data_IF_563624818338
#
_entry.id   IF_563624818338
#
_cell.length_a   1.000
_cell.length_b   1.000
_cell.length_c   1.000
_cell.angle_alpha   90.00
_cell.angle_beta   90.00
_cell.angle_gamma   90.00
#
_symmetry.space_group_name_H-M   'P 1'
#
loop_
_entity.id
_entity.type
_entity.pdbx_description
1 polymer ?
#
# COMPACT_ATOMS: atom_id res chain seq x y z
N UNK A 1 -3.34 -3.36 -12.02
CA UNK A 1 -2.14 -4.44 -12.57
C UNK A 1 -1.62 -5.06 -11.49
N UNK A 2 -1.28 -6.20 -11.88
CA UNK A 2 -0.43 -7.00 -10.93
C UNK A 2 1.14 -7.60 -11.51
N UNK A 3 2.13 -6.99 -10.87
CA UNK A 3 3.14 -7.58 -11.15
C UNK A 3 4.21 -8.26 -9.90
N UNK A 4 4.61 -9.85 -10.58
CA UNK A 4 4.99 -10.65 -9.44
C UNK A 4 6.63 -10.42 -10.09
N UNK A 5 7.74 -10.12 -8.78
CA UNK A 5 9.05 -10.07 -8.83
C UNK A 5 9.82 -11.50 -7.90
N UNK A 6 10.60 -12.21 -8.53
CA UNK A 6 10.75 -13.11 -7.41
C UNK A 6 12.50 -12.60 -6.96
N UNK A 7 13.13 -11.18 -7.35
CA UNK A 7 13.92 -10.66 -6.84
C UNK A 7 13.62 -10.10 -5.67
N UNK A 8 14.51 -9.52 -4.70
CA UNK A 8 14.39 -9.10 -3.17
C UNK A 8 13.80 -7.85 -3.05
N UNK A 9 13.20 -6.73 -3.99
CA UNK A 9 12.59 -5.75 -4.13
C UNK A 9 11.70 -5.19 -4.83
N UNK A 10 10.82 -6.34 -5.32
CA UNK A 10 10.06 -5.58 -6.55
C UNK A 10 9.83 -4.37 -6.76
N UNK A 11 9.53 -3.09 -5.53
CA UNK A 11 8.67 -2.10 -5.69
C UNK A 11 9.36 -1.24 -6.12
N UNK A 12 11.20 -1.39 -5.50
CA UNK A 12 11.99 -0.67 -6.18
C UNK A 12 12.63 -0.84 -7.17
N UNK A 13 12.55 -2.23 -8.16
CA UNK A 13 12.73 -2.19 -9.25
C UNK A 13 11.26 -1.90 -10.09
N UNK A 14 10.62 -1.77 -10.03
CA UNK A 14 9.62 -1.12 -11.16
C UNK A 14 9.15 0.34 -10.89
N UNK A 15 9.61 0.68 -9.67
CA UNK A 15 9.69 2.32 -9.29
C UNK A 15 11.05 3.06 -10.65
N UNK A 16 11.37 2.01 -10.31
CA UNK A 16 13.38 2.53 -10.65
C UNK A 16 12.97 2.65 -12.51
N UNK A 17 12.18 1.73 -12.93
CA UNK A 17 12.14 0.97 -14.48
C UNK A 17 11.05 2.31 -14.95
N UNK A 18 10.52 3.29 -13.83
CA UNK A 18 9.54 3.96 -14.07
C UNK A 18 10.17 5.31 -13.72
N UNK A 19 11.05 5.65 -13.53
CA UNK A 19 11.53 6.80 -13.20
C UNK A 19 10.96 7.52 -11.91
N UNK A 20 10.52 6.71 -10.99
CA UNK A 20 10.09 7.06 -9.92
C UNK A 20 10.95 6.19 -8.33
N UNK A 21 11.06 7.03 -7.44
CA UNK A 21 11.34 6.74 -6.36
C UNK A 21 10.12 6.70 -5.28
N UNK A 22 10.66 5.69 -4.36
CA UNK A 22 9.53 5.41 -2.97
C UNK A 22 10.06 5.76 -1.49
N UNK A 23 9.76 6.92 -0.73
CA UNK A 23 10.37 6.93 0.30
C UNK A 23 8.85 6.58 1.59
N UNK A 24 10.05 5.58 2.47
CA UNK A 24 8.85 5.19 3.25
C UNK A 24 8.14 6.50 4.54
N UNK A 25 7.04 6.68 4.90
CA UNK A 25 7.24 7.54 6.18
C UNK A 25 6.44 7.29 6.94
N UNK A 26 5.83 6.31 6.61
CA UNK A 26 4.78 5.94 7.93
C UNK A 26 4.26 4.47 8.26
N UNK A 27 4.60 4.32 9.51
CA UNK A 27 4.72 2.34 9.76
C UNK A 27 2.97 2.59 10.43
N UNK A 28 2.28 1.44 10.36
CA UNK A 28 1.12 0.89 10.69
C UNK A 28 1.16 -0.01 11.32
N UNK A 29 1.00 -0.85 12.54
CA UNK A 29 0.63 -1.39 13.53
C UNK A 29 -0.68 -1.64 13.53
N UNK A 30 -1.29 -2.74 13.49
CA UNK A 30 -2.62 -2.80 13.38
C UNK A 30 -2.95 -4.15 14.28
N UNK A 31 -4.40 -4.30 14.42
CA UNK A 31 -4.49 -6.45 15.03
C UNK A 31 -5.99 -5.71 15.76
N UNK A 32 -6.30 -7.02 15.56
CA UNK A 32 -8.25 -7.10 15.83
C UNK A 32 -8.74 -6.68 14.84
N UNK A 33 -10.05 -6.01 14.41
CA UNK A 33 -10.75 -5.61 14.03
C UNK A 33 -10.64 -4.08 13.75
N UNK A 34 -10.66 -4.10 12.06
CA UNK A 34 -10.08 -2.55 11.95
C UNK A 34 -10.45 -2.52 9.99
N UNK A 35 -10.77 -1.24 10.06
CA UNK A 35 -10.72 -1.15 8.80
C UNK A 35 -10.49 0.80 8.85
N UNK A 36 -9.55 1.32 7.42
CA UNK A 36 -8.97 2.61 7.29
C UNK A 36 -9.26 2.96 5.86
N UNK A 37 -9.71 4.15 5.74
CA UNK A 37 -9.61 4.48 4.36
C UNK A 37 -8.74 5.84 4.28
N UNK A 38 -8.32 5.95 2.97
CA UNK A 38 -7.19 6.44 2.71
C UNK A 38 -7.49 7.69 1.58
N UNK A 39 -7.48 8.64 1.60
CA UNK A 39 -7.50 9.38 0.20
C UNK A 39 -5.99 10.08 -0.59
N UNK A 40 -5.26 9.49 -1.05
CA UNK A 40 -4.04 10.12 -1.40
C UNK A 40 -4.17 11.03 -2.12
N UNK A 41 -3.38 12.09 -2.15
CA UNK A 41 -3.46 13.14 -3.41
C UNK A 41 -2.88 12.90 -3.88
N UNK A 42 -1.61 11.99 -4.29
CA UNK A 42 -0.75 11.77 -5.29
C UNK A 42 -0.62 10.50 -5.23
N UNK A 43 0.72 10.23 -5.41
CA UNK A 43 1.40 8.90 -5.84
C UNK A 43 1.72 8.35 -4.45
N UNK A 44 1.40 7.05 -4.11
CA UNK A 44 1.49 6.43 -2.62
C UNK A 44 1.31 5.20 -3.21
N UNK A 45 2.25 4.60 -2.39
CA UNK A 45 2.45 3.11 -1.74
C UNK A 45 2.81 2.49 -0.64
N UNK A 46 1.97 1.26 -0.08
CA UNK A 46 2.33 0.50 1.07
C UNK A 46 2.81 -0.96 0.60
N UNK A 47 3.55 -1.82 1.78
CA UNK A 47 3.97 -2.66 1.89
C UNK A 47 3.40 -3.41 3.17
N UNK A 48 3.13 -4.30 2.41
CA UNK A 48 2.73 -5.72 3.95
C UNK A 48 3.97 -6.51 4.61
N UNK A 49 4.75 -5.54 5.82
CA UNK A 49 5.83 -6.30 6.50
C UNK A 49 5.34 -7.18 6.92
N UNK A 50 4.63 -7.64 8.03
CA UNK A 50 3.81 -9.04 8.65
C UNK A 50 2.44 -8.80 8.46
N UNK A 51 1.74 -10.04 8.43
CA UNK A 51 0.41 -10.68 8.74
C UNK A 51 -0.02 -10.24 7.45
N UNK A 52 -1.21 -10.36 7.35
CA UNK A 52 -2.31 -9.61 6.08
C UNK A 52 -3.71 -9.07 6.00
N UNK A 53 -3.71 -8.44 4.95
CA UNK A 53 -5.42 -7.31 5.46
C UNK A 53 -5.67 -7.54 3.72
N UNK A 54 -6.84 -7.32 3.86
CA UNK A 54 -7.58 -7.06 2.55
C UNK A 54 -7.38 -5.37 1.69
N UNK A 55 -7.63 -5.07 1.00
CA UNK A 55 -7.31 -3.50 0.02
C UNK A 55 -8.67 -3.74 -1.03
N UNK A 56 -9.23 -2.86 -0.80
CA UNK A 56 -10.49 -2.12 -1.16
C UNK A 56 -10.66 -0.95 -2.08
N UNK A 57 -10.60 -0.87 -3.59
CA UNK A 57 -10.87 0.42 -4.61
C UNK A 57 -11.66 0.06 -4.96
N UNK A 58 -12.94 1.34 -5.56
CA UNK A 58 -13.71 1.44 -6.06
C UNK A 58 -13.34 0.91 -7.24
N UNK A 59 -14.86 0.24 -8.08
CA UNK A 59 -14.88 -0.62 -8.99
C UNK A 59 -13.94 -1.91 -9.15
N UNK A 60 -13.75 -2.29 -7.86
CA UNK A 60 -12.84 -3.92 -8.11
C UNK A 60 -13.28 -4.73 -6.32
N UNK A 61 -12.94 -5.82 -6.96
CA UNK A 61 -13.33 -6.54 -5.83
C UNK A 61 -12.52 -6.61 -4.83
N UNK A 62 -12.47 -6.57 -3.48
CA UNK A 62 -11.38 -7.10 -1.93
C UNK A 62 -10.70 -7.47 -3.31
N UNK A 63 -9.34 -7.21 -2.50
CA UNK A 63 -7.90 -8.19 -2.94
C UNK A 63 -7.51 -8.27 -1.33
N UNK A 64 -7.04 -9.33 -1.38
CA UNK A 64 -6.26 -10.04 0.59
C UNK A 64 -4.71 -9.80 -0.33
N UNK A 65 -4.06 -8.90 0.75
CA UNK A 65 -2.77 -9.18 0.42
C UNK A 65 -1.94 -10.27 1.69
N UNK A 66 -0.62 -10.29 1.51
CA UNK A 66 -0.13 -10.75 2.61
C UNK A 66 1.33 -10.50 2.71
N UNK A 67 1.96 -11.01 3.50
CA UNK A 67 3.24 -10.23 4.24
C UNK A 67 4.42 -10.10 2.73
N UNK A 68 4.57 -9.08 2.38
CA UNK A 68 5.53 -8.95 1.17
C UNK A 68 5.55 -8.49 0.10
N UNK A 69 3.76 -8.54 0.24
CA UNK A 69 3.17 -7.72 -1.05
C UNK A 69 3.18 -6.29 -1.17
N UNK A 70 2.80 -5.62 -2.08
CA UNK A 70 2.92 -4.25 -1.46
C UNK A 70 1.88 -3.54 -3.24
N UNK A 71 1.37 -2.48 -2.89
CA UNK A 71 0.74 -1.79 -4.09
C UNK A 71 1.13 -0.18 -3.77
N UNK A 72 0.97 0.36 -5.43
CA UNK A 72 0.87 2.12 -5.53
C UNK A 72 -0.76 1.90 -6.03
N UNK A 73 -0.78 3.49 -5.10
CA UNK A 73 -2.56 4.17 -5.75
C UNK A 73 -1.80 5.31 -6.61
N UNK A 74 -2.90 5.79 -7.48
CA UNK A 74 -2.53 6.99 -7.81
C UNK A 74 -3.26 7.88 -7.59
N UNK A 75 -3.51 8.75 -6.77
CA UNK A 75 -4.83 9.88 -6.39
C UNK A 75 -5.99 9.08 -6.37
N UNK A 76 -5.84 7.63 -5.80
CA UNK A 76 -7.51 7.00 -5.49
C UNK A 76 -7.80 6.69 -4.54
N UNK A 77 -8.94 6.58 -3.83
CA UNK A 77 -9.51 6.25 -2.11
C UNK A 77 -9.25 4.83 -2.56
N UNK A 78 -8.55 4.13 -0.85
CA UNK A 78 -8.97 2.95 -1.11
C UNK A 78 -8.98 2.46 0.52
N UNK A 79 -9.21 1.43 0.92
CA UNK A 79 -9.52 1.22 1.88
C UNK A 79 -8.62 -0.25 2.60
N UNK A 80 -7.95 0.05 3.59
CA UNK A 80 -7.27 -1.23 4.10
C UNK A 80 -7.99 -1.76 5.37
N UNK A 81 -8.04 -3.37 5.21
CA UNK A 81 -9.10 -3.72 6.32
C UNK A 81 -8.86 -5.16 6.83
N UNK A 82 -8.81 -5.70 7.92
CA UNK A 82 -8.90 -6.96 8.80
C UNK A 82 -9.62 -7.99 8.21
N UNK A 83 -10.69 -7.28 7.79
CA UNK A 83 -11.66 -8.03 6.63
C UNK A 83 -12.23 -7.74 5.11
N UNK A 84 -12.92 -8.66 4.17
CA UNK A 84 -13.20 -7.56 3.48
C UNK A 84 -14.05 -6.71 2.93
N UNK A 85 -15.22 -6.78 3.81
CA UNK A 85 -16.50 -5.71 3.74
C UNK A 85 -16.61 -5.01 5.25
N UNK A 86 -15.91 -4.40 5.82
CA UNK A 86 -15.76 -3.67 7.09
C UNK A 86 -16.29 -2.50 6.93
N UNK A 87 -16.76 -1.48 7.90
CA UNK A 87 -16.90 -0.18 7.40
C UNK A 87 -15.56 0.82 7.74
N UNK A 88 -14.99 1.28 7.26
CA UNK A 88 -13.67 2.22 7.27
C UNK A 88 -14.20 3.72 8.43
N UNK A 89 -13.01 3.57 9.55
CA UNK A 89 -13.07 5.10 9.56
C UNK A 89 -11.85 5.50 8.94
N UNK A 90 -11.86 7.08 8.62
CA UNK A 90 -11.10 7.87 8.25
C UNK A 90 -9.55 7.76 8.44
N UNK A 91 -8.36 7.24 7.85
CA UNK A 91 -6.74 7.05 8.75
C UNK A 91 -5.91 8.74 8.88
N UNK A 92 -6.84 9.28 8.38
CA UNK A 92 -6.37 10.79 8.79
C UNK A 92 -6.27 11.02 10.27
N UNK A 93 -7.37 10.33 10.84
CA UNK A 93 -8.04 11.00 12.61
C UNK A 93 -7.42 9.73 13.14
N UNK A 94 -6.75 8.50 12.15
CA UNK A 94 -5.88 7.71 13.67
C UNK A 94 -4.18 8.15 13.72
N UNK A 95 -3.85 9.29 11.83
CA UNK A 95 -2.51 10.02 11.94
C UNK A 95 -2.89 10.86 12.81
N UNK A 96 -3.46 11.62 12.74
CA UNK A 96 -3.80 12.98 13.68
C UNK A 96 -3.06 13.04 14.74
N UNK A 97 -3.81 11.71 15.87
CA UNK A 97 -3.09 11.80 17.01
C UNK A 97 -1.84 10.76 17.29
N UNK A 98 -1.64 10.00 16.00
CA UNK A 98 -0.14 9.40 16.51
C UNK A 98 1.32 9.62 15.79
N UNK A 99 0.68 10.61 14.90
CA UNK A 99 1.71 11.53 13.77
C UNK A 99 2.26 10.26 13.14
N UNK A 100 3.32 10.08 12.53
CA UNK A 100 3.93 9.37 11.01
C UNK A 100 4.16 8.06 11.87
N UNK A 101 3.73 7.42 13.08
CA UNK A 101 3.12 6.10 13.46
C UNK A 101 2.33 5.93 14.40
N UNK A 102 1.15 5.28 13.80
CA UNK A 102 0.13 4.89 14.64
C UNK A 102 -0.24 3.39 14.57
N UNK A 103 -0.59 3.02 15.97
CA UNK A 103 -1.47 1.42 16.12
C UNK A 103 -2.86 1.81 16.25
N UNK A 104 -3.37 1.03 15.71
CA UNK A 104 -4.69 0.82 15.58
C UNK A 104 -5.29 -0.98 15.81
N UNK A 105 -6.37 -0.08 16.62
CA UNK A 105 -6.81 -1.63 16.94
C UNK A 105 -6.39 -2.30 18.30
N UNK A 106 -6.73 -3.36 18.58
CA UNK A 106 -5.85 -4.01 19.22
C UNK A 106 -4.83 -5.13 18.99
N UNK A 107 -3.92 -5.21 19.66
CA UNK A 107 -2.86 -6.30 19.19
C UNK A 107 -2.46 -5.81 17.53
N UNK A 108 -1.10 -6.71 17.49
CA UNK A 108 0.01 -6.38 16.65
C UNK A 108 -0.19 -7.50 15.45
N UNK A 109 -1.25 -7.91 15.06
CA UNK A 109 -1.36 -8.66 13.96
C UNK A 109 -0.70 -8.36 12.74
N UNK A 110 -0.87 -7.21 12.20
CA UNK A 110 -0.59 -7.04 11.01
C UNK A 110 0.60 -5.65 11.19
N UNK A 111 1.50 -5.52 10.18
CA UNK A 111 2.07 -4.44 10.11
C UNK A 111 2.53 -3.98 8.63
N UNK A 112 2.10 -2.30 8.13
CA UNK A 112 2.44 -1.88 7.11
C UNK A 112 3.32 -0.88 6.53
N UNK A 113 3.84 -0.40 6.15
CA UNK A 113 4.96 0.44 5.87
C UNK A 113 4.27 1.20 4.35
N UNK A 114 4.39 2.81 5.12
CA UNK A 114 3.29 3.12 3.80
C UNK A 114 4.28 4.72 3.36
N UNK A 115 4.40 5.49 2.59
CA UNK A 115 4.81 6.89 1.74
C UNK A 115 4.16 7.10 0.79
N UNK A 116 5.56 7.97 0.20
CA UNK A 116 5.10 8.51 -0.87
C UNK A 116 5.87 8.44 -2.09
N UNK A 117 5.74 8.44 -3.48
CA UNK A 117 6.35 8.32 -4.88
C UNK A 117 6.78 9.63 -5.48
N UNK A 118 7.89 9.66 -5.41
CA UNK A 118 8.52 10.67 -5.81
C UNK A 118 8.96 10.75 -7.31
N UNK A 119 8.71 11.72 -8.10
CA UNK A 119 9.60 11.80 -9.35
C UNK A 119 11.07 11.80 -9.31
N UNK A 120 11.84 11.17 -9.81
CA UNK A 120 13.24 11.19 -10.41
C UNK A 120 14.02 11.93 -11.63
N UNK A 121 12.83 12.00 -12.78
CA UNK A 121 12.89 12.33 -13.68
C UNK A 121 11.90 12.94 -14.84
N UNK A 122 11.93 14.48 -15.64
CA UNK A 122 11.12 14.98 -15.87
C UNK A 122 9.93 14.54 -16.55
N UNK A 123 10.43 13.16 -17.41
CA UNK A 123 9.37 12.43 -18.40
C UNK A 123 8.28 11.49 -17.43
N UNK A 124 9.01 11.31 -15.79
CA UNK A 124 8.20 10.43 -15.00
C UNK A 124 7.01 10.94 -15.04
N UNK A 125 6.86 12.30 -14.71
CA UNK A 125 5.23 12.85 -14.95
C UNK A 125 4.68 12.36 -16.03
N UNK A 126 5.05 12.32 -16.80
CA UNK A 126 3.98 11.94 -18.56
C UNK A 126 3.66 10.24 -18.01
N UNK A 127 4.38 9.86 -17.50
CA UNK A 127 4.20 8.19 -17.23
C UNK A 127 2.98 7.85 -16.40
N UNK A 128 2.62 9.28 -15.03
CA UNK A 128 1.81 9.09 -14.03
C UNK A 128 0.26 8.95 -14.67
N UNK A 129 0.42 9.41 -15.78
CA UNK A 129 -1.18 9.80 -16.53
C UNK A 129 -1.28 8.17 -17.21
N UNK A 130 -0.44 7.66 -16.91
CA UNK A 130 -0.44 6.40 -18.11
C UNK A 130 -0.76 5.09 -17.26
N UNK A 131 -0.16 5.26 -15.91
CA UNK A 131 -0.55 4.12 -14.47
C UNK A 131 -1.73 4.25 -14.41
N UNK A 132 -2.71 2.79 -14.20
CA UNK A 132 -3.17 2.74 -13.35
C UNK A 132 -3.65 2.90 -12.33
N UNK A 133 -4.98 3.03 -12.13
CA UNK A 133 -4.86 3.72 -10.67
C UNK A 133 -4.63 2.85 -9.05
N UNK A 134 -4.36 1.67 -9.67
CA UNK A 134 -3.51 0.50 -8.46
C UNK A 134 -3.07 -0.90 -9.17
N UNK A 135 -1.53 -0.51 -8.65
CA UNK A 135 -1.03 -1.47 -9.01
C UNK A 135 -0.45 -2.15 -8.01
N UNK A 136 -0.69 -3.35 -7.92
CA UNK A 136 0.06 -4.50 -7.18
C UNK A 136 1.15 -5.54 -7.18
N UNK A 137 1.49 -5.35 -6.49
CA UNK A 137 2.83 -6.25 -6.89
C UNK A 137 3.27 -7.22 -5.79
N UNK A 138 2.83 -8.32 -6.59
CA UNK A 138 2.87 -9.72 -5.44
C UNK A 138 4.16 -10.37 -4.92
N UNK A 139 4.73 -10.67 -3.58
CA UNK A 139 5.67 -11.33 -3.45
C UNK A 139 5.70 -13.10 -3.92
N UNK A 140 6.43 -13.10 -4.14
CA UNK A 140 6.64 -14.53 -4.29
C UNK A 140 7.36 -15.13 -3.33
N UNK A 141 6.28 -16.53 -2.81
CA UNK A 141 6.70 -17.10 -1.51
C UNK A 141 8.11 -17.87 -2.09
N UNK A 142 8.90 -17.61 -1.34
CA UNK A 142 10.47 -18.07 -1.42
C UNK A 142 10.45 -19.57 -0.99
N UNK A 143 10.90 -20.25 -1.96
CA UNK A 143 11.31 -21.71 -1.74
C UNK A 143 9.50 -22.48 -1.68
N UNK A 144 8.58 -21.95 -1.97
CA UNK A 144 7.25 -22.49 -2.21
C UNK A 144 7.41 -22.41 -3.79
N UNK A 145 8.01 -21.73 -4.32
CA UNK A 145 7.72 -21.98 -5.90
C UNK A 145 6.99 -23.13 -6.07
#
# INVERSE_FOLDING_TARGET
MIIQNPLSDPLSDVLALSGLRAACSVRLPAGGGWALRFQPLELKFNVVRRGECWLRVPDQPARRLRAGDCFVVSRTPFVLSSAADMQPINASEVFAESGSSAVYGVGNDVELLGGSVSLVSPGAADLLEWLPPVIIIEARASGAT
#
